data_IF_255430374374
#
_entry.id   IF_255430374374
#
_cell.length_a   1.000
_cell.length_b   1.000
_cell.length_c   1.000
_cell.angle_alpha   90.00
_cell.angle_beta   90.00
_cell.angle_gamma   90.00
#
_symmetry.space_group_name_H-M   'P 1'
#
loop_
_entity.id
_entity.type
_entity.pdbx_description
1 polymer ?
#
# COMPACT_ATOMS: atom_id res chain seq x y z
N UNK A 1 -12.16 -19.57 -13.80
CA UNK A 1 -11.21 -18.67 -14.51
C UNK A 1 -10.94 -18.06 -13.15
N UNK A 2 -9.47 -18.21 -13.40
CA UNK A 2 -8.60 -17.03 -12.48
C UNK A 2 -8.22 -16.00 -12.76
N UNK A 3 -8.73 -15.01 -12.27
CA UNK A 3 -8.73 -13.57 -12.43
C UNK A 3 -6.94 -13.21 -12.60
N UNK A 4 -6.59 -12.70 -13.58
CA UNK A 4 -5.02 -12.72 -13.26
C UNK A 4 -5.05 -11.09 -13.11
N UNK A 5 -3.99 -10.61 -12.07
CA UNK A 5 -3.41 -9.33 -11.95
C UNK A 5 -2.63 -8.56 -13.55
N UNK A 6 -2.79 -7.91 -13.75
CA UNK A 6 -2.26 -7.18 -14.82
C UNK A 6 -2.01 -5.62 -14.46
N UNK A 7 -0.73 -4.97 -15.03
CA UNK A 7 -0.95 -3.75 -14.47
C UNK A 7 -1.60 -2.72 -15.44
N UNK A 8 -2.35 -1.48 -14.50
CA UNK A 8 -2.57 -0.42 -14.54
C UNK A 8 -2.11 0.90 -14.44
N UNK A 9 -2.14 1.78 -15.94
CA UNK A 9 -1.69 2.89 -15.00
C UNK A 9 -2.75 4.14 -14.43
N UNK A 10 -2.22 4.55 -13.52
CA UNK A 10 -3.30 4.78 -12.59
C UNK A 10 -2.82 6.72 -12.63
N UNK A 11 -3.76 7.13 -12.90
CA UNK A 11 -4.22 8.85 -13.13
C UNK A 11 -3.37 9.14 -11.06
N UNK A 12 -3.45 11.15 -12.07
CA UNK A 12 -2.89 11.79 -10.95
C UNK A 12 -3.43 11.76 -9.21
N UNK A 13 -5.07 11.87 -10.11
CA UNK A 13 -6.26 11.74 -8.59
C UNK A 13 -6.43 10.65 -7.89
N UNK A 14 -6.36 9.38 -8.60
CA UNK A 14 -6.22 7.86 -8.00
C UNK A 14 -4.80 7.90 -6.79
N UNK A 15 -4.33 7.99 -7.68
CA UNK A 15 -2.44 7.90 -6.92
C UNK A 15 -2.89 9.33 -5.61
N UNK A 16 -3.41 10.08 -5.55
CA UNK A 16 -3.65 11.40 -4.52
C UNK A 16 -4.77 10.74 -3.87
N UNK A 17 -5.63 10.17 -4.10
CA UNK A 17 -6.74 9.38 -3.43
C UNK A 17 -6.54 7.98 -2.44
N UNK A 18 -5.27 7.08 -3.17
CA UNK A 18 -4.95 6.19 -2.07
C UNK A 18 -3.84 7.04 -1.40
N UNK A 19 -2.89 7.51 -2.04
CA UNK A 19 -2.12 8.15 -0.60
C UNK A 19 -3.07 8.95 0.56
N UNK A 20 -3.82 9.77 0.42
CA UNK A 20 -4.98 10.35 1.52
C UNK A 20 -5.21 9.00 2.36
N UNK A 21 -5.85 7.64 1.78
CA UNK A 21 -6.67 6.80 2.29
C UNK A 21 -5.51 6.47 3.85
N UNK A 22 -4.58 5.80 2.75
CA UNK A 22 -3.31 5.42 3.90
C UNK A 22 -3.06 6.50 4.92
N UNK A 23 -2.80 7.60 4.70
CA UNK A 23 -2.92 8.64 5.58
C UNK A 23 -3.47 8.70 6.69
N UNK A 24 -5.18 9.36 6.27
CA UNK A 24 -6.50 8.61 6.91
C UNK A 24 -6.70 8.02 8.15
N UNK A 25 -6.04 6.47 7.71
CA UNK A 25 -5.52 5.42 8.31
C UNK A 25 -4.40 4.96 9.43
N UNK A 26 -3.64 6.08 9.42
CA UNK A 26 -2.17 6.07 10.19
C UNK A 26 -1.07 5.07 9.78
N UNK A 27 -1.67 4.72 8.00
CA UNK A 27 -0.84 3.51 7.73
C UNK A 27 0.68 4.01 7.48
N UNK A 28 1.74 3.10 7.50
CA UNK A 28 2.97 3.57 6.74
C UNK A 28 2.96 2.47 5.46
N UNK A 29 2.19 1.29 5.26
CA UNK A 29 1.82 0.38 4.09
C UNK A 29 0.69 0.04 4.52
N UNK A 30 -0.38 -0.12 3.29
CA UNK A 30 -1.26 -1.16 3.37
C UNK A 30 -1.51 -0.95 1.56
N UNK A 31 -2.37 -1.79 1.04
CA UNK A 31 -3.38 -1.95 0.17
C UNK A 31 -4.50 -0.65 0.06
N UNK A 32 -4.59 -0.28 -1.21
CA UNK A 32 -5.84 0.36 -1.32
C UNK A 32 -6.37 0.53 -2.94
N UNK A 33 -7.88 -0.07 -2.20
CA UNK A 33 -8.65 -0.43 -3.41
C UNK A 33 -9.52 0.71 -3.65
N UNK A 34 -9.83 0.79 -5.39
CA UNK A 34 -10.17 2.07 -5.92
C UNK A 34 -11.41 1.44 -6.72
N UNK A 35 -12.46 2.01 -6.93
CA UNK A 35 -13.36 1.97 -7.79
C UNK A 35 -13.96 3.44 -8.16
N UNK A 36 -13.38 2.92 -9.78
CA UNK A 36 -13.63 4.65 -10.59
C UNK A 36 -15.32 4.88 -10.67
N UNK A 37 -15.69 5.91 -10.11
CA UNK A 37 -16.87 6.71 -10.43
C UNK A 37 -17.10 7.96 -11.28
N UNK A 38 -18.22 8.10 -11.77
CA UNK A 38 -18.33 9.44 -12.67
C UNK A 38 -18.00 10.48 -11.69
N UNK A 39 -17.73 10.94 -10.59
CA UNK A 39 -17.32 11.86 -9.32
C UNK A 39 -16.07 11.55 -9.13
N UNK A 40 -15.29 10.68 -9.68
CA UNK A 40 -13.74 10.43 -9.57
C UNK A 40 -13.38 9.16 -8.65
N UNK A 41 -12.43 8.79 -8.17
CA UNK A 41 -12.13 7.54 -7.63
C UNK A 41 -12.36 7.49 -6.19
N UNK A 42 -13.37 6.82 -6.07
CA UNK A 42 -13.86 6.41 -4.08
C UNK A 42 -12.99 5.31 -3.86
N UNK A 43 -12.60 5.02 -2.50
CA UNK A 43 -11.81 3.89 -1.77
C UNK A 43 -12.89 2.67 -1.45
N UNK A 44 -12.88 1.92 -1.97
CA UNK A 44 -13.65 0.96 -1.09
C UNK A 44 -12.61 0.17 0.21
N UNK A 45 -11.66 -0.21 0.00
CA UNK A 45 -11.01 -0.70 1.28
C UNK A 45 -9.72 -0.66 1.39
N UNK A 46 -9.03 -0.24 2.90
CA UNK A 46 -7.79 -0.42 3.28
C UNK A 46 -7.30 -1.06 3.85
N UNK A 47 -6.50 -2.28 3.04
CA UNK A 47 -5.99 -3.57 3.76
C UNK A 47 -4.49 -3.36 4.38
N UNK A 48 -4.41 -2.94 5.91
CA UNK A 48 -2.70 -3.19 6.34
C UNK A 48 -1.99 -4.27 6.38
N UNK A 49 -2.38 -5.26 5.48
CA UNK A 49 -1.27 -6.44 5.90
C UNK A 49 -1.89 -6.99 3.84
N UNK A 50 -1.64 -6.59 3.08
CA UNK A 50 -1.82 -6.37 1.69
C UNK A 50 -0.53 -8.12 1.39
N UNK A 51 -1.48 -8.82 0.56
CA UNK A 51 -1.04 -9.87 0.14
C UNK A 51 0.39 -9.29 -1.19
N UNK A 52 1.59 -9.89 -1.40
CA UNK A 52 2.62 -9.49 -2.11
C UNK A 52 2.60 -10.16 -3.43
N UNK A 53 2.72 -11.59 -3.79
CA UNK A 53 2.66 -12.18 -4.41
C UNK A 53 2.40 -11.92 -5.96
N UNK A 54 0.82 -11.91 -5.71
CA UNK A 54 -0.15 -11.27 -6.61
C UNK A 54 0.52 -10.13 -7.59
N UNK A 55 0.51 -8.80 -6.80
CA UNK A 55 1.21 -7.39 -7.12
C UNK A 55 2.32 -7.57 -8.06
N UNK A 56 3.66 -8.41 -6.89
CA UNK A 56 4.81 -8.75 -7.44
C UNK A 56 4.62 -9.11 -9.07
N UNK A 57 3.69 -10.38 -9.22
CA UNK A 57 3.97 -11.13 -10.37
C UNK A 57 3.91 -10.11 -11.27
N UNK A 58 2.10 -9.45 -11.09
CA UNK A 58 1.94 -8.18 -12.24
C UNK A 58 2.77 -7.41 -12.39
N UNK A 59 3.43 -7.04 -11.71
CA UNK A 59 4.52 -5.47 -12.15
C UNK A 59 5.55 -6.06 -12.36
N UNK A 60 5.98 -7.16 -12.35
CA UNK A 60 7.41 -7.45 -11.92
C UNK A 60 8.63 -7.02 -11.22
N UNK A 61 7.82 -6.03 -9.94
CA UNK A 61 8.79 -5.21 -9.27
C UNK A 61 8.66 -5.78 -7.81
N UNK A 62 10.05 -6.29 -7.25
CA UNK A 62 10.32 -6.50 -5.74
C UNK A 62 9.55 -5.56 -4.91
N UNK A 63 8.00 -5.90 -4.50
CA UNK A 63 7.43 -4.78 -3.77
C UNK A 63 8.03 -5.05 -1.84
N UNK A 64 8.11 -6.49 -1.75
CA UNK A 64 8.65 -6.70 -0.52
C UNK A 64 10.32 -5.96 0.29
N UNK A 65 10.92 -5.79 -0.89
CA UNK A 65 12.21 -5.23 -0.75
C UNK A 65 12.34 -3.50 -0.72
N UNK A 66 11.08 -2.99 -1.41
CA UNK A 66 10.57 -1.56 -1.72
C UNK A 66 10.04 -1.05 -0.25
N UNK A 67 9.39 -2.15 0.24
CA UNK A 67 8.77 -1.77 2.09
C UNK A 67 9.66 -1.84 2.93
N UNK A 68 11.01 -2.94 3.06
CA UNK A 68 11.70 -2.91 3.81
C UNK A 68 12.87 -1.80 3.31
N UNK A 69 12.96 -1.67 2.38
CA UNK A 69 13.84 0.16 2.30
C UNK A 69 13.46 1.66 2.81
N UNK A 70 12.29 1.37 2.78
CA UNK A 70 11.26 1.95 3.82
C UNK A 70 11.34 2.54 4.45
N UNK A 71 11.23 0.91 5.48
CA UNK A 71 11.49 1.14 6.88
C UNK A 71 12.73 1.48 7.00
N UNK A 72 13.74 0.76 6.58
CA UNK A 72 15.03 1.31 6.26
C UNK A 72 15.05 2.92 6.56
N UNK A 73 14.93 3.27 5.93
CA UNK A 73 14.98 4.79 5.54
C UNK A 73 14.14 5.52 6.35
N UNK A 74 12.99 5.26 7.21
CA UNK A 74 12.28 5.72 8.35
C UNK A 74 12.84 5.45 9.40
N UNK A 75 13.29 4.33 9.46
CA UNK A 75 13.72 3.93 11.25
C UNK A 75 14.84 5.07 11.65
N UNK A 76 14.71 4.92 13.07
CA UNK A 76 15.58 5.86 13.96
C UNK A 76 16.62 5.05 14.61
N UNK A 77 17.42 5.06 14.34
CA UNK A 77 18.67 3.86 15.12
C UNK A 77 18.50 4.58 16.46
N UNK A 78 17.96 3.42 17.24
CA UNK A 78 18.16 3.42 18.67
C UNK A 78 16.67 3.14 19.04
N UNK A 79 16.70 2.57 20.28
CA UNK A 79 15.35 2.26 21.14
C UNK A 79 14.16 1.95 20.62
N UNK A 80 14.59 0.35 19.92
CA UNK A 80 13.11 -0.93 19.85
C UNK A 80 12.64 -0.89 20.93
N UNK A 81 12.37 -0.21 22.28
CA UNK A 81 11.98 -0.72 23.39
C UNK A 81 10.54 -0.80 23.17
N UNK A 82 10.08 -2.61 23.47
CA UNK A 82 8.86 -3.14 23.50
C UNK A 82 7.81 -1.87 24.07
N UNK A 83 6.58 -1.18 24.27
CA UNK A 83 5.75 -0.35 24.89
C UNK A 83 4.94 -1.27 25.74
N UNK A 84 4.86 -2.40 25.41
CA UNK A 84 4.38 -3.43 26.21
C UNK A 84 4.97 -3.77 27.55
N UNK A 85 4.36 -3.25 28.88
CA UNK A 85 4.72 -4.14 29.96
C UNK A 85 4.07 -5.45 29.63
N UNK A 86 4.54 -6.49 29.18
CA UNK A 86 3.72 -7.38 29.49
C UNK A 86 4.50 -8.12 30.94
#
# INVERSE_FOLDING_TARGET
GIERLHTIRITPTERATAVRAAKTMGLNVCGVDLLRSNHGPVVMEVNSSPGLEGIESATGKDIASLIIDFIEKNSVSGTTKTKGRG
#
